data_IF_580999038835
#
_entry.id   IF_580999038835
#
_cell.length_a   1.000
_cell.length_b   1.000
_cell.length_c   1.000
_cell.angle_alpha   90.00
_cell.angle_beta   90.00
_cell.angle_gamma   90.00
#
_symmetry.space_group_name_H-M   'P 1'
#
loop_
_entity.id
_entity.type
_entity.pdbx_description
1 polymer ?
#
# COMPACT_ATOMS: atom_id res chain seq x y z
N UNK A 1 75.78 10.71 16.14
CA UNK A 1 74.64 9.59 15.32
C UNK A 1 73.07 9.39 16.37
N UNK A 2 71.81 10.31 16.06
CA UNK A 2 70.75 10.34 16.69
C UNK A 2 69.70 8.71 16.47
N UNK A 3 69.45 8.30 17.57
CA UNK A 3 68.74 7.39 17.59
C UNK A 3 67.17 7.72 17.46
N UNK A 4 66.67 7.41 16.56
CA UNK A 4 65.07 7.97 16.58
C UNK A 4 64.20 6.73 17.55
N UNK A 5 63.57 7.44 18.36
CA UNK A 5 62.33 6.84 18.91
C UNK A 5 61.40 6.16 17.87
N UNK A 6 60.69 5.10 17.43
CA UNK A 6 59.35 4.57 16.95
C UNK A 6 58.67 4.56 18.34
N UNK A 7 57.55 5.20 18.36
CA UNK A 7 56.39 5.07 19.23
C UNK A 7 55.29 4.58 18.26
N UNK A 8 54.59 3.32 18.72
CA UNK A 8 53.70 2.56 18.21
C UNK A 8 52.56 3.31 19.01
N UNK A 9 51.10 3.80 17.89
CA UNK A 9 50.33 4.45 18.20
C UNK A 9 48.98 3.17 17.67
N UNK A 10 48.90 2.64 18.85
CA UNK A 10 47.61 1.76 18.44
C UNK A 10 46.15 2.54 18.96
N UNK A 11 46.15 2.69 17.82
CA UNK A 11 44.55 2.93 17.44
C UNK A 11 43.28 2.49 17.60
N UNK A 12 42.65 2.29 19.10
CA UNK A 12 41.47 1.67 19.28
C UNK A 12 40.61 2.22 18.70
N UNK A 13 40.07 1.14 17.91
CA UNK A 13 38.93 1.94 16.54
C UNK A 13 37.61 1.39 17.46
N UNK A 14 36.96 2.60 18.13
CA UNK A 14 35.78 2.72 18.34
C UNK A 14 34.68 2.07 17.90
N UNK A 15 34.25 0.46 17.45
CA UNK A 15 33.23 -0.17 17.33
C UNK A 15 31.70 0.34 17.30
N UNK A 16 31.43 1.95 16.65
CA UNK A 16 30.01 2.59 17.21
C UNK A 16 28.91 1.35 16.44
N UNK A 17 28.44 1.01 17.61
CA UNK A 17 27.55 0.11 17.43
C UNK A 17 26.23 0.88 16.84
N UNK A 18 25.87 1.12 15.56
CA UNK A 18 24.63 2.04 14.78
C UNK A 18 23.47 1.30 15.69
N UNK A 19 23.18 1.23 16.33
CA UNK A 19 21.27 0.90 17.25
C UNK A 19 20.27 1.68 15.56
N UNK A 20 20.44 0.32 15.11
CA UNK A 20 18.82 0.18 14.10
C UNK A 20 17.84 0.29 14.57
N UNK A 21 17.32 1.92 14.66
CA UNK A 21 15.71 1.99 15.48
C UNK A 21 15.32 1.30 14.32
N UNK A 22 14.57 0.24 14.05
CA UNK A 22 13.72 -0.44 13.05
C UNK A 22 12.38 -0.12 13.75
N UNK A 23 11.96 0.93 13.74
CA UNK A 23 10.23 1.37 14.41
C UNK A 23 9.64 0.05 13.13
N UNK A 24 8.45 -0.13 14.54
CA UNK A 24 7.81 -1.71 14.32
C UNK A 24 6.68 -1.39 13.19
N UNK A 25 6.09 -2.24 12.75
CA UNK A 25 5.18 -2.37 11.78
C UNK A 25 3.60 -2.04 13.03
N UNK A 26 3.02 -1.15 12.96
CA UNK A 26 1.71 -1.22 13.67
C UNK A 26 0.24 -2.10 13.16
N UNK A 27 0.32 -2.92 13.77
CA UNK A 27 -0.90 -3.94 12.92
C UNK A 27 -2.13 -3.52 13.21
N UNK A 28 -2.60 -3.13 11.95
CA UNK A 28 -4.24 -2.76 12.35
C UNK A 28 -5.35 -4.42 11.96
N UNK A 29 -4.74 -4.66 11.08
CA UNK A 29 -5.89 -5.95 10.39
C UNK A 29 -5.27 -6.94 9.85
N UNK A 30 -5.26 -8.32 9.93
CA UNK A 30 -4.69 -8.91 9.18
C UNK A 30 -5.73 -9.67 8.35
N UNK A 31 -5.46 -10.42 7.05
CA UNK A 31 -6.95 -11.17 6.66
C UNK A 31 -6.12 -12.38 5.91
N UNK A 32 -6.65 -13.27 6.21
CA UNK A 32 -5.99 -14.79 5.65
C UNK A 32 -6.07 -14.65 3.77
N UNK A 33 -4.77 -15.30 3.17
CA UNK A 33 -5.03 -15.30 1.46
C UNK A 33 -5.02 -16.71 1.62
N UNK A 34 -6.13 -17.39 0.72
CA UNK A 34 -6.19 -18.69 0.52
C UNK A 34 -6.58 -19.43 -0.42
N UNK A 35 -6.10 -20.49 -0.81
CA UNK A 35 -6.41 -21.45 -2.08
C UNK A 35 -7.24 -22.48 -1.78
N UNK A 36 -8.25 -23.19 -2.19
CA UNK A 36 -9.17 -24.25 -2.36
C UNK A 36 -8.82 -24.51 -0.63
N UNK A 37 -9.33 -24.07 0.02
CA UNK A 37 -9.29 -24.14 1.85
C UNK A 37 -8.25 -24.15 2.03
N UNK A 38 -6.90 -23.79 1.42
CA UNK A 38 -5.65 -23.58 2.27
C UNK A 38 -4.89 -22.55 2.28
N UNK A 39 -4.73 -22.12 3.90
CA UNK A 39 -4.23 -20.38 4.16
C UNK A 39 -2.46 -20.96 3.15
N UNK A 40 -2.51 -19.77 2.09
CA UNK A 40 -1.32 -19.42 1.76
C UNK A 40 -0.13 -18.50 2.08
N UNK A 41 -1.30 -17.57 2.85
CA UNK A 41 -0.19 -16.84 3.90
C UNK A 41 -1.55 -15.54 4.22
N UNK A 42 -1.12 -14.08 4.75
CA UNK A 42 -1.98 -13.25 5.03
C UNK A 42 -1.52 -12.20 4.51
N UNK A 43 -2.73 -11.09 4.41
CA UNK A 43 -2.67 -9.94 4.41
C UNK A 43 -2.31 -9.05 5.24
N UNK A 44 -1.84 -8.20 5.34
CA UNK A 44 -1.83 -7.33 6.48
C UNK A 44 -1.59 -6.09 6.16
N UNK A 45 -2.71 -5.22 7.11
CA UNK A 45 -3.15 -3.55 7.16
C UNK A 45 -2.84 -3.28 8.38
N UNK A 46 -1.54 -2.33 8.33
CA UNK A 46 -1.45 -1.38 8.98
C UNK A 46 -2.42 -0.39 10.05
N UNK A 47 -1.76 -0.36 10.94
CA UNK A 47 -2.64 1.04 11.64
C UNK A 47 -2.74 2.19 10.35
N UNK A 48 -3.78 2.90 10.23
CA UNK A 48 -3.92 4.10 9.33
C UNK A 48 -2.98 5.11 10.11
N UNK A 49 -1.84 5.78 9.41
CA UNK A 49 -1.69 7.44 9.70
C UNK A 49 -2.55 8.27 9.18
N UNK A 50 -2.40 9.59 9.39
CA UNK A 50 -3.20 10.96 8.99
C UNK A 50 -2.02 11.56 8.18
N UNK A 51 -2.21 12.46 7.55
CA UNK A 51 -1.70 13.84 6.60
C UNK A 51 -2.17 14.93 6.34
N UNK A 52 -1.05 15.96 6.42
CA UNK A 52 -1.77 17.54 5.70
C UNK A 52 -1.23 17.19 4.35
N UNK A 53 -1.82 16.76 2.87
CA UNK A 53 -1.43 16.95 1.45
C UNK A 53 -0.68 16.69 1.30
N UNK A 54 -0.33 14.88 1.95
CA UNK A 54 1.20 14.48 2.29
C UNK A 54 2.29 14.86 2.59
N UNK A 55 2.17 15.29 3.54
CA UNK A 55 2.88 16.06 4.76
C UNK A 55 2.46 15.94 5.99
N UNK A 56 3.74 15.88 7.34
CA UNK A 56 3.45 16.25 8.54
C UNK A 56 2.54 15.26 9.12
N UNK A 57 3.21 13.46 8.51
CA UNK A 57 2.12 12.29 9.22
C UNK A 57 2.24 11.94 10.28
N UNK A 58 1.53 11.50 10.81
CA UNK A 58 1.45 10.87 12.23
C UNK A 58 0.03 10.01 12.47
N UNK A 59 0.14 8.77 13.52
CA UNK A 59 -0.34 8.34 13.47
C UNK A 59 -1.88 8.28 14.16
N UNK A 60 -1.88 9.96 14.99
CA UNK A 60 -2.51 10.22 15.76
C UNK A 60 -3.65 11.87 14.75
N UNK A 61 -4.81 11.45 14.10
CA UNK A 61 -5.44 12.67 13.33
C UNK A 61 -4.60 13.95 14.12
N UNK A 62 -3.98 15.38 13.33
CA UNK A 62 -3.55 16.78 13.28
C UNK A 62 -4.89 17.00 12.88
N UNK A 63 -5.47 18.63 13.77
CA UNK A 63 -6.35 19.50 12.95
C UNK A 63 -6.11 19.57 11.98
N UNK A 64 -4.97 20.44 10.97
CA UNK A 64 -4.89 19.54 9.41
C UNK A 64 -4.55 18.82 8.71
N UNK A 65 -4.99 17.60 9.13
CA UNK A 65 -5.09 16.41 8.33
C UNK A 65 -6.13 16.28 7.21
N UNK A 66 -5.63 15.91 6.01
CA UNK A 66 -6.42 16.08 4.61
C UNK A 66 -6.53 14.77 4.00
N UNK A 67 -5.74 13.75 4.47
CA UNK A 67 -5.41 12.24 4.01
C UNK A 67 -5.13 10.98 5.13
N UNK A 68 -5.45 9.75 4.96
CA UNK A 68 -4.90 8.31 5.47
C UNK A 68 -3.89 7.95 4.41
N UNK A 69 -3.15 7.29 5.16
CA UNK A 69 -2.17 6.22 4.85
C UNK A 69 -2.16 5.02 5.01
N UNK A 70 -1.37 4.08 4.82
CA UNK A 70 -1.68 2.33 4.87
C UNK A 70 -0.93 1.57 4.48
N UNK A 71 0.05 0.67 5.25
CA UNK A 71 0.60 0.06 4.44
C UNK A 71 0.22 -1.11 4.31
N UNK A 72 0.40 -1.79 3.55
CA UNK A 72 -0.29 -2.94 2.82
C UNK A 72 0.81 -3.92 2.68
N UNK A 73 0.73 -5.35 3.63
CA UNK A 73 1.88 -6.34 3.28
C UNK A 73 1.13 -7.52 3.31
N UNK A 74 1.53 -8.73 2.05
CA UNK A 74 1.55 -9.92 2.22
C UNK A 74 2.87 -10.58 2.41
N UNK A 75 2.25 -11.71 3.44
CA UNK A 75 3.22 -12.78 3.71
C UNK A 75 3.27 -14.00 3.53
N UNK A 76 3.36 -14.86 2.58
CA UNK A 76 3.36 -15.70 1.97
C UNK A 76 4.34 -16.46 2.80
N UNK A 77 2.94 -18.18 3.24
CA UNK A 77 3.56 -18.90 4.36
C UNK A 77 4.57 -20.25 2.99
N UNK A 78 5.30 -21.23 3.53
CA UNK A 78 5.50 -22.05 2.82
C UNK A 78 4.75 -22.60 1.78
N UNK A 79 3.53 -22.90 1.93
CA UNK A 79 2.55 -22.99 1.02
C UNK A 79 1.91 -22.29 -0.05
N UNK A 80 1.75 -21.12 -0.05
CA UNK A 80 2.04 -19.87 -0.51
C UNK A 80 3.35 -19.59 -1.44
N UNK A 81 4.32 -19.74 -1.09
CA UNK A 81 5.75 -18.97 -1.38
C UNK A 81 5.65 -19.72 -2.99
N UNK A 82 6.41 -18.96 -3.68
CA UNK A 82 6.63 -19.18 -5.29
C UNK A 82 7.49 -20.62 -5.59
N UNK A 83 8.29 -20.25 -4.92
CA UNK A 83 9.80 -21.47 -5.08
C UNK A 83 9.62 -22.29 -4.13
N UNK A 84 8.70 -22.64 -3.36
CA UNK A 84 8.74 -23.61 -2.28
C UNK A 84 7.46 -24.46 -2.67
N UNK A 85 6.18 -24.62 -1.56
CA UNK A 85 5.17 -25.80 -2.24
C UNK A 85 4.40 -24.85 -4.00
N UNK A 86 4.10 -23.68 -3.33
CA UNK A 86 3.25 -22.99 -4.29
C UNK A 86 2.35 -23.44 -4.96
N UNK A 87 1.14 -23.78 -3.80
CA UNK A 87 0.06 -24.70 -4.05
C UNK A 87 -0.72 -23.90 -4.82
N UNK A 88 -1.01 -22.46 -5.20
CA UNK A 88 -1.79 -22.35 -6.44
C UNK A 88 -1.20 -21.95 -7.83
N UNK A 89 -0.15 -22.27 -7.57
CA UNK A 89 0.84 -22.27 -8.91
C UNK A 89 1.02 -20.85 -9.65
N UNK A 90 1.44 -19.99 -8.14
CA UNK A 90 1.82 -18.53 -9.14
C UNK A 90 2.93 -18.41 -9.48
N UNK A 91 3.22 -17.60 -10.58
CA UNK A 91 4.43 -17.32 -11.29
C UNK A 91 5.25 -16.13 -10.26
N UNK A 92 4.10 -14.84 -9.55
CA UNK A 92 4.39 -14.45 -8.93
C UNK A 92 2.86 -13.70 -8.12
N UNK A 93 3.25 -13.17 -7.37
CA UNK A 93 2.29 -12.18 -6.22
C UNK A 93 2.13 -10.88 -6.99
N UNK A 94 1.34 -10.40 -7.33
CA UNK A 94 0.93 -8.90 -7.52
C UNK A 94 -0.47 -8.38 -6.85
N UNK A 95 -0.42 -6.98 -6.46
CA UNK A 95 -1.19 -5.91 -5.82
C UNK A 95 -2.21 -5.14 -7.03
N UNK A 96 -3.40 -5.39 -6.86
CA UNK A 96 -4.75 -4.46 -7.88
C UNK A 96 -5.15 -4.09 -6.84
N UNK A 97 -5.15 -2.48 -6.71
CA UNK A 97 -6.08 -1.55 -5.83
C UNK A 97 -7.02 -1.24 -6.82
N UNK A 98 -8.53 -1.03 -6.21
CA UNK A 98 -9.29 0.05 -7.22
C UNK A 98 -9.36 1.36 -5.90
N UNK A 99 -10.15 2.44 -6.50
CA UNK A 99 -10.48 3.53 -6.18
C UNK A 99 -11.78 3.70 -6.52
N UNK A 100 -12.62 3.99 -5.56
CA UNK A 100 -14.32 4.64 -5.55
C UNK A 100 -14.36 5.83 -4.91
N UNK A 101 -14.20 6.93 -5.12
CA UNK A 101 -14.32 8.44 -4.51
C UNK A 101 -15.66 9.55 -5.20
N UNK A 102 -16.85 9.73 -4.63
CA UNK A 102 -17.94 10.94 -4.81
C UNK A 102 -17.08 12.53 -5.01
N UNK A 103 -15.77 12.91 -5.01
CA UNK A 103 -15.24 13.85 -5.53
C UNK A 103 -15.67 14.63 -6.46
N UNK A 104 -15.59 15.59 -7.74
CA UNK A 104 -15.59 16.07 -8.63
C UNK A 104 -14.46 15.56 -9.40
N UNK A 105 -15.09 14.99 -10.45
CA UNK A 105 -13.84 14.37 -11.37
C UNK A 105 -13.05 15.06 -12.40
N UNK A 106 -12.03 14.60 -12.95
CA UNK A 106 -11.16 15.66 -13.54
C UNK A 106 -11.18 14.85 -15.12
N UNK A 107 -11.15 15.72 -16.02
CA UNK A 107 -10.87 14.69 -17.24
C UNK A 107 -11.50 13.74 -17.62
N UNK A 108 -11.16 12.36 -17.76
CA UNK A 108 -11.06 11.05 -18.02
C UNK A 108 -11.35 9.97 -17.21
N UNK A 109 -11.05 10.93 -15.83
CA UNK A 109 -11.19 9.90 -14.59
C UNK A 109 -12.73 9.50 -14.29
N UNK A 110 -12.85 8.50 -13.74
CA UNK A 110 -13.96 7.69 -13.73
C UNK A 110 -14.37 7.72 -11.56
N UNK A 111 -15.88 7.53 -11.92
CA UNK A 111 -15.63 7.69 -10.07
C UNK A 111 -15.12 6.45 -9.06
N UNK A 112 -15.04 4.98 -9.72
CA UNK A 112 -14.21 4.09 -9.75
C UNK A 112 -13.64 3.38 -10.77
N UNK A 113 -12.30 3.53 -10.27
CA UNK A 113 -11.18 3.20 -11.09
C UNK A 113 -10.10 2.37 -10.54
N UNK A 114 -9.72 1.60 -11.52
CA UNK A 114 -7.86 0.79 -10.84
C UNK A 114 -7.07 1.81 -10.17
N UNK A 115 -6.66 1.81 -9.33
CA UNK A 115 -5.86 3.02 -8.75
C UNK A 115 -4.64 2.78 -9.15
N UNK A 116 -4.05 3.01 -10.60
CA UNK A 116 -3.08 3.36 -11.15
C UNK A 116 -2.96 3.89 -12.24
N UNK A 117 -1.57 5.01 -11.98
CA UNK A 117 -2.13 5.91 -13.70
C UNK A 117 -1.84 5.43 -14.57
N UNK A 118 -2.58 6.37 -15.73
CA UNK A 118 -3.02 5.73 -17.11
C UNK A 118 -2.29 5.66 -18.02
N UNK A 119 -0.57 6.05 -17.69
CA UNK A 119 0.08 5.57 -18.67
C UNK A 119 0.79 3.88 -18.26
N UNK A 120 0.51 3.62 -17.37
CA UNK A 120 1.13 1.90 -17.01
C UNK A 120 0.64 1.02 -17.71
N UNK A 121 1.90 0.44 -18.02
CA UNK A 121 1.16 -0.83 -19.34
C UNK A 121 0.64 -1.83 -18.42
N UNK A 122 0.57 -2.57 -17.06
CA UNK A 122 0.14 -3.10 -15.51
C UNK A 122 -0.68 -2.41 -15.00
N UNK A 123 -1.88 -2.75 -14.51
CA UNK A 123 -2.51 -2.28 -13.67
C UNK A 123 -2.45 -2.81 -12.11
N UNK A 124 -0.82 -3.17 -11.90
CA UNK A 124 -0.76 -3.20 -10.37
C UNK A 124 0.03 -2.14 -9.45
N UNK A 125 -0.70 -1.96 -8.70
CA UNK A 125 0.07 -1.13 -8.05
C UNK A 125 1.55 -1.08 -6.86
N UNK A 126 2.01 -2.88 -7.34
CA UNK A 126 3.45 -2.73 -6.78
C UNK A 126 4.37 -2.55 -8.43
N UNK A 127 3.87 -1.84 -9.12
CA UNK A 127 4.73 -1.07 -9.69
C UNK A 127 5.78 -0.01 -10.03
N UNK A 128 6.65 0.54 -10.42
CA UNK A 128 7.24 1.78 -10.47
C UNK A 128 6.34 2.53 -11.43
N UNK A 129 6.18 4.07 -10.85
CA UNK A 129 6.79 4.49 -9.30
C UNK A 129 5.99 5.02 -8.39
N UNK A 130 5.10 4.02 -8.67
CA UNK A 130 4.33 3.83 -6.96
C UNK A 130 4.98 3.00 -6.00
N UNK A 131 4.55 3.33 -4.61
CA UNK A 131 5.34 3.06 -3.51
C UNK A 131 5.12 1.67 -3.37
N UNK A 132 6.11 0.76 -3.59
CA UNK A 132 5.96 -0.83 -2.91
C UNK A 132 7.66 -1.32 -2.66
N UNK A 133 7.61 -2.46 -2.23
CA UNK A 133 8.64 -3.55 -1.41
C UNK A 133 7.87 -4.84 -1.89
N UNK A 134 9.45 -5.80 -1.46
CA UNK A 134 9.44 -7.06 -1.69
C UNK A 134 10.35 -8.01 -1.04
N UNK A 135 10.72 -9.15 -0.52
CA UNK A 135 11.58 -9.61 0.15
C UNK A 135 11.93 -8.33 1.55
N UNK A 136 13.36 -8.60 1.98
CA UNK A 136 13.79 -7.63 2.74
C UNK A 136 14.17 -6.20 1.69
N UNK A 137 13.32 -5.16 2.70
CA UNK A 137 13.47 -3.67 1.51
C UNK A 137 13.56 -2.80 2.65
N UNK A 138 13.95 -1.66 2.41
CA UNK A 138 13.25 -0.34 3.03
C UNK A 138 12.39 -0.14 2.83
N UNK A 139 11.14 1.23 3.51
CA UNK A 139 10.04 1.73 3.06
C UNK A 139 10.58 2.29 1.78
N UNK A 140 9.86 3.30 1.57
CA UNK A 140 9.79 4.23 0.27
C UNK A 140 10.70 5.06 1.25
N UNK A 141 11.20 5.66 -0.04
CA UNK A 141 12.39 7.07 0.26
C UNK A 141 11.91 8.16 0.96
N UNK A 142 10.51 8.89 0.40
CA UNK A 142 9.72 9.91 0.99
C UNK A 142 9.36 9.40 2.13
N UNK A 143 9.65 10.43 3.69
CA UNK A 143 9.02 10.23 4.64
C UNK A 143 8.68 11.17 5.01
N UNK A 144 8.19 12.54 4.17
CA UNK A 144 6.85 13.72 4.10
C UNK A 144 5.57 13.30 4.53
N UNK A 145 5.27 12.32 3.73
CA UNK A 145 4.04 11.77 4.16
C UNK A 145 3.88 10.10 5.10
N UNK A 146 5.11 10.24 5.95
CA UNK A 146 4.83 8.63 6.44
C UNK A 146 5.34 8.98 8.32
N UNK A 147 4.58 8.25 9.33
CA UNK A 147 4.83 8.01 10.47
C UNK A 147 6.21 8.45 11.13
N UNK A 148 6.88 7.96 10.26
CA UNK A 148 8.96 7.56 10.25
C UNK A 148 9.53 8.84 9.56
N UNK A 149 10.09 9.19 10.73
CA UNK A 149 11.41 10.09 10.18
C UNK A 149 12.82 9.43 9.60
N UNK A 150 12.12 8.39 9.22
CA UNK A 150 13.69 7.51 8.08
C UNK A 150 13.23 6.24 7.54
N UNK A 151 13.19 6.02 6.67
CA UNK A 151 13.00 4.76 5.87
C UNK A 151 13.02 3.43 6.92
N UNK A 152 11.73 2.92 7.41
CA UNK A 152 12.50 1.68 8.41
C UNK A 152 12.65 0.31 7.68
N UNK A 153 13.00 -0.54 7.45
CA UNK A 153 13.57 -1.92 7.12
C UNK A 153 12.13 -2.67 7.62
N UNK A 154 11.76 -3.25 6.11
CA UNK A 154 10.47 -4.05 6.42
C UNK A 154 10.95 -5.23 5.79
N UNK A 155 10.40 -6.58 6.35
CA UNK A 155 10.30 -7.80 5.35
C UNK A 155 8.71 -8.00 4.74
N UNK A 156 8.77 -8.28 3.78
CA UNK A 156 7.25 -8.91 3.30
C UNK A 156 7.48 -10.36 1.67
N UNK A 157 6.72 -10.42 1.69
CA UNK A 157 6.37 -11.43 0.02
C UNK A 157 6.00 -10.33 -0.67
N UNK A 158 5.54 -9.26 -0.93
CA UNK A 158 5.19 -7.49 -1.34
C UNK A 158 4.41 -6.81 -0.46
N UNK A 159 4.78 -5.76 -0.64
CA UNK A 159 3.87 -4.66 -0.15
C UNK A 159 4.01 -3.62 -1.26
N UNK A 160 2.62 -2.46 -0.28
CA UNK A 160 2.74 -1.45 -1.22
C UNK A 160 2.19 -0.23 -0.46
N UNK A 161 2.53 0.52 -0.20
CA UNK A 161 2.61 2.00 0.23
C UNK A 161 1.54 2.92 -0.07
N UNK A 162 0.29 3.17 0.44
CA UNK A 162 -0.49 4.41 -0.28
C UNK A 162 -0.87 5.89 0.85
N UNK A 163 -1.02 6.47 0.04
CA UNK A 163 -0.79 7.85 1.13
C UNK A 163 -1.90 8.99 0.26
N UNK A 164 -3.31 8.56 0.11
CA UNK A 164 -4.51 9.10 -0.73
C UNK A 164 -5.05 10.11 0.12
N UNK A 165 -4.97 11.41 -0.97
CA UNK A 165 -5.74 12.39 0.10
C UNK A 165 -6.83 13.00 -1.28
N UNK A 166 -8.20 14.13 -0.93
CA UNK A 166 -8.41 14.75 -1.73
C UNK A 166 -8.31 16.15 -1.88
N UNK A 167 -7.86 16.51 -2.58
CA UNK A 167 -8.08 18.35 -2.53
C UNK A 167 -9.33 18.92 -2.01
N UNK A 168 -9.78 19.86 -1.16
CA UNK A 168 -11.20 20.35 -1.02
C UNK A 168 -11.94 21.40 -2.71
N UNK A 169 -10.59 21.68 -3.35
CA UNK A 169 -11.25 22.12 -4.64
C UNK A 169 -12.16 21.25 -5.53
N UNK A 170 -12.02 19.53 -5.27
CA UNK A 170 -12.42 18.67 -5.62
C UNK A 170 -13.61 18.14 -5.01
N UNK A 171 -14.27 19.27 -4.06
CA UNK A 171 -15.29 18.64 -2.76
C UNK A 171 -16.84 19.26 -4.21
N UNK A 172 -17.84 18.42 -2.75
CA UNK A 172 -19.01 18.84 -3.73
C UNK A 172 -19.78 19.41 -2.46
N UNK A 173 -20.34 20.59 -2.67
CA UNK A 173 -21.09 21.53 -1.68
C UNK A 173 -22.55 20.39 -1.12
N UNK A 174 -22.15 20.43 0.44
CA UNK A 174 -23.28 19.88 0.78
C UNK A 174 -23.10 17.85 0.47
N UNK A 175 -21.81 17.35 0.35
CA UNK A 175 -21.55 16.10 0.49
C UNK A 175 -20.59 15.84 1.34
N UNK A 176 -20.07 14.77 2.43
CA UNK A 176 -18.44 14.64 2.71
C UNK A 176 -17.50 14.29 1.54
N UNK A 177 -16.37 14.13 1.64
CA UNK A 177 -15.54 13.95 0.60
C UNK A 177 -15.58 12.08 1.23
N UNK A 178 -15.65 11.35 0.34
CA UNK A 178 -15.93 9.79 0.45
C UNK A 178 -14.74 9.10 -0.66
N UNK A 179 -13.62 8.40 -0.15
CA UNK A 179 -12.72 7.78 -0.84
C UNK A 179 -12.40 6.16 -0.21
N UNK A 180 -12.71 5.09 -1.06
CA UNK A 180 -12.60 4.14 -0.53
C UNK A 180 -11.88 3.09 -1.63
N UNK A 181 -11.40 2.45 -1.45
CA UNK A 181 -10.19 1.17 -1.86
C UNK A 181 -10.83 -0.27 -1.20
N UNK A 182 -10.59 -0.76 -2.76
CA UNK A 182 -10.24 -2.03 -2.34
C UNK A 182 -8.90 -3.15 -3.12
N UNK A 183 -8.44 -3.35 -1.91
CA UNK A 183 -6.91 -4.04 -2.27
C UNK A 183 -6.72 -5.52 -2.60
N UNK A 184 -6.63 -6.40 -3.66
CA UNK A 184 -6.57 -7.64 -3.62
C UNK A 184 -5.07 -8.21 -4.46
N UNK A 185 -4.57 -8.91 -3.62
CA UNK A 185 -3.67 -10.27 -4.24
C UNK A 185 -4.24 -10.90 -4.82
N UNK A 186 -3.22 -10.80 -6.16
CA UNK A 186 -3.55 -11.29 -7.11
C UNK A 186 -2.44 -12.71 -7.54
N UNK A 187 -2.85 -13.82 -7.80
CA UNK A 187 -1.47 -14.92 -8.12
C UNK A 187 -1.53 -14.93 -10.00
N UNK A 188 -0.39 -14.21 -10.05
CA UNK A 188 -0.25 -14.03 -11.30
C UNK A 188 0.58 -15.17 -12.09
N UNK A 189 -0.52 -16.22 -13.33
CA UNK A 189 0.47 -17.54 -13.38
C UNK A 189 1.07 -16.98 -15.05
N UNK A 190 1.92 -17.35 -15.57
CA UNK A 190 2.93 -17.23 -16.94
C UNK A 190 1.75 -18.76 -18.09
N UNK A 191 1.23 -19.72 -17.38
CA UNK A 191 0.36 -20.40 -17.80
C UNK A 191 -0.81 -20.46 -17.38
N UNK A 192 -2.10 -20.32 -17.56
CA UNK A 192 -2.77 -19.74 -16.67
C UNK A 192 -4.26 -18.95 -16.56
N UNK A 193 -5.08 -19.40 -15.85
CA UNK A 193 -5.91 -17.91 -15.56
C UNK A 193 -5.07 -17.32 -14.44
N UNK A 194 -4.75 -15.75 -14.24
CA UNK A 194 -4.97 -15.38 -13.16
C UNK A 194 -5.66 -15.44 -12.06
N UNK A 195 -5.64 -15.21 -10.87
CA UNK A 195 -6.82 -15.75 -9.71
C UNK A 195 -6.50 -15.14 -8.62
N UNK A 196 -7.36 -14.07 -8.05
CA UNK A 196 -7.76 -13.24 -6.73
C UNK A 196 -7.72 -14.23 -5.62
N UNK A 197 -6.50 -14.10 -4.56
CA UNK A 197 -6.89 -15.09 -3.42
C UNK A 197 -7.57 -14.71 -2.26
N UNK A 198 -7.29 -13.08 -2.25
CA UNK A 198 -7.79 -12.50 -0.71
C UNK A 198 -7.76 -10.70 -1.26
N UNK A 199 -9.14 -10.30 -0.69
CA UNK A 199 -9.31 -8.87 -0.55
C UNK A 199 -8.57 -8.04 1.07
N UNK A 200 -8.53 -6.88 0.74
CA UNK A 200 -9.38 -6.10 2.01
C UNK A 200 -9.89 -4.38 1.53
N UNK A 201 -10.88 -3.98 2.25
CA UNK A 201 -11.25 -2.68 1.93
C UNK A 201 -11.14 -2.03 2.91
N UNK A 202 -11.24 -0.89 2.68
CA UNK A 202 -10.29 0.46 3.51
C UNK A 202 -11.08 1.84 3.14
N UNK A 203 -11.10 2.82 3.47
CA UNK A 203 -11.23 3.97 3.14
C UNK A 203 -11.34 5.00 4.28
N UNK A 204 -11.73 6.41 3.98
CA UNK A 204 -11.75 7.49 5.00
C UNK A 204 -12.88 8.02 4.28
N UNK A 205 -13.61 9.09 5.07
CA UNK A 205 -14.55 10.23 4.55
C UNK A 205 -13.97 11.25 5.40
N UNK A 206 -13.99 12.71 4.90
CA UNK A 206 -14.15 13.47 5.23
C UNK A 206 -15.11 14.56 5.41
N UNK A 207 -15.60 15.43 6.08
CA UNK A 207 -16.68 16.47 6.04
C UNK A 207 -15.99 17.96 5.41
N UNK A 208 -17.08 18.19 3.96
CA UNK A 208 -16.53 19.08 3.28
C UNK A 208 -16.99 20.35 3.41
N UNK A 209 -16.43 21.49 3.57
CA UNK A 209 -16.73 22.47 4.73
C UNK A 209 -16.67 23.92 3.86
N UNK A 210 -16.53 23.70 2.20
CA UNK A 210 -16.54 24.79 1.35
C UNK A 210 -14.93 24.78 1.06
N UNK A 211 -14.38 25.52 -0.52
CA UNK A 211 -13.72 25.53 -0.62
C UNK A 211 -12.81 26.82 0.51
N UNK A 212 -13.29 27.66 1.23
CA UNK A 212 -12.75 28.97 2.02
C UNK A 212 -12.76 29.08 3.29
N UNK A 213 -14.06 27.91 3.99
CA UNK A 213 -14.39 27.97 5.48
C UNK A 213 -13.49 27.32 6.42
N UNK A 214 -13.02 26.04 5.79
CA UNK A 214 -11.82 25.03 6.78
C UNK A 214 -11.52 23.41 6.31
N UNK A 215 -10.65 23.05 6.96
CA UNK A 215 -10.56 21.66 7.43
C UNK A 215 -11.85 20.59 8.12
N UNK A 216 -11.48 19.87 7.70
CA UNK A 216 -12.15 18.87 8.75
C UNK A 216 -11.36 17.21 9.08
N UNK A 217 -11.30 16.60 10.06
CA UNK A 217 -10.20 15.56 10.29
C UNK A 217 -10.94 14.73 9.63
N UNK A 218 -10.04 13.35 8.62
CA UNK A 218 -10.78 12.84 8.17
C UNK A 218 -11.03 11.28 9.26
N UNK A 219 -12.55 10.67 8.93
CA UNK A 219 -12.21 9.59 9.52
C UNK A 219 -12.46 8.34 8.78
N UNK A 220 -11.17 7.36 9.39
CA UNK A 220 -10.64 6.20 8.67
C UNK A 220 -11.85 4.89 9.06
N UNK A 221 -12.75 4.44 7.93
CA UNK A 221 -13.44 3.69 8.27
C UNK A 221 -13.31 2.52 8.90
N UNK A 222 -12.01 1.94 9.27
CA UNK A 222 -11.20 0.71 9.30
C UNK A 222 -10.59 -0.02 8.41
N UNK A 223 -10.58 -1.37 8.26
CA UNK A 223 -10.00 -2.31 7.59
C UNK A 223 -11.05 -3.54 7.95
N UNK A 224 -11.83 -3.67 6.41
CA UNK A 224 -12.77 -4.88 6.19
C UNK A 224 -11.59 -6.02 5.60
N UNK A 225 -11.99 -7.52 6.19
CA UNK A 225 -11.37 -8.76 4.84
C UNK A 225 -11.89 -9.34 4.24
N UNK A 226 -11.73 -9.53 3.22
CA UNK A 226 -12.51 -10.03 1.90
C UNK A 226 -12.52 -11.69 1.55
N UNK A 227 -12.83 -12.62 1.65
CA UNK A 227 -12.32 -14.02 0.97
C UNK A 227 -12.48 -14.18 -0.86
N UNK A 228 -13.10 -12.97 -1.55
CA UNK A 228 -13.20 -12.84 -2.68
C UNK A 228 -13.22 -11.25 -2.73
N UNK A 229 -13.27 -11.03 -4.16
CA UNK A 229 -12.95 -9.45 -4.97
C UNK A 229 -14.70 -9.26 -4.71
N UNK A 230 -15.21 -8.15 -4.18
CA UNK A 230 -16.03 -7.80 -4.11
C UNK A 230 -16.73 -7.71 -5.91
N UNK A 231 -18.43 -7.69 -5.75
CA UNK A 231 -18.93 -7.18 -7.35
C UNK A 231 -18.54 -6.06 -7.95
N UNK A 232 -18.51 -4.68 -7.12
CA UNK A 232 -17.87 -3.79 -7.72
C UNK A 232 -16.45 -3.61 -7.90
N UNK A 233 -16.38 -4.22 -7.13
CA UNK A 233 -14.48 -4.19 -7.80
C UNK A 233 -13.84 -5.01 -9.07
N UNK A 234 -14.50 -6.19 -9.52
CA UNK A 234 -14.41 -7.17 -10.62
C UNK A 234 -15.54 -6.13 -12.05
N UNK A 235 -16.84 -5.73 -11.69
CA UNK A 235 -16.91 -4.63 -12.43
C UNK A 235 -16.08 -3.65 -13.01
N UNK A 236 -15.42 -2.60 -11.91
CA UNK A 236 -14.35 -1.91 -11.89
C UNK A 236 -13.44 -2.04 -13.07
N UNK A 237 -12.40 -3.77 -12.68
CA UNK A 237 -11.86 -4.03 -13.43
C UNK A 237 -11.96 -4.28 -14.75
N UNK A 238 -12.98 -4.94 -15.01
CA UNK A 238 -13.78 -5.34 -15.97
C UNK A 238 -14.02 -4.45 -17.32
N UNK A 239 -14.58 -2.96 -16.81
CA UNK A 239 -14.55 -2.23 -17.88
C UNK A 239 -13.39 -0.73 -17.49
N UNK A 240 -12.45 -1.29 -16.96
CA UNK A 240 -11.07 -0.63 -17.38
C UNK A 240 -10.66 -0.80 -19.10
N UNK A 241 -10.44 -0.20 -19.94
CA UNK A 241 -10.30 -0.55 -21.27
C UNK A 241 -8.80 -0.14 -21.53
N UNK A 242 -8.38 0.86 -20.88
CA UNK A 242 -7.38 1.60 -20.58
C UNK A 242 -5.79 1.06 -20.60
N UNK A 243 -5.94 -0.79 -19.79
CA UNK A 243 -4.50 -1.25 -19.55
C UNK A 243 -4.53 -2.62 -20.81
N UNK A 244 -3.77 -2.68 -21.94
CA UNK A 244 -3.67 -3.49 -22.35
C UNK A 244 -3.54 -5.24 -21.68
N UNK A 245 -3.10 -5.25 -20.56
CA UNK A 245 -3.12 -6.23 -19.97
C UNK A 245 -4.08 -7.07 -20.00
N UNK A 246 -4.34 -8.01 -20.59
CA UNK A 246 -5.32 -8.59 -20.77
C UNK A 246 -5.23 -9.87 -19.70
N UNK A 247 -6.57 -9.93 -19.03
CA UNK A 247 -6.69 -10.50 -17.66
C UNK A 247 -7.12 -11.92 -18.21
N UNK A 248 -6.13 -12.92 -17.94
CA UNK A 248 -6.74 -14.52 -17.85
C UNK A 248 -7.04 -14.60 -16.72
N UNK A 249 -8.20 -14.07 -16.48
CA UNK A 249 -9.15 -13.93 -14.46
C UNK A 249 -10.00 -15.36 -15.06
N UNK A 250 -9.82 -16.15 -14.01
CA UNK A 250 -10.93 -17.56 -13.60
C UNK A 250 -11.71 -16.73 -12.94
N UNK A 251 -13.06 -15.77 -13.57
CA UNK A 251 -14.10 -15.44 -12.29
C UNK A 251 -15.35 -16.62 -11.98
N UNK A 252 -14.89 -17.42 -11.26
CA UNK A 252 -15.56 -19.03 -11.00
C UNK A 252 -15.34 -18.86 -9.40
#
# INVERSE_FOLDING_TARGET
MIRRCFWIIMSVGWLSIASAFASDLWVGKVCPVTYQQNTLGILVFSEAWFHSGRQQASYIARDNATGVGLEIHLFANRLGEVELENQAQCTQYRMLQIRTTNRRLLDDERQAQIDAPLHFVEPFYDASPLEHGAGMHNTPSDTSDKPWNSPPKRASTLAIYDTPFVSDALGKVGEDIQVEFETCVVCQRDSGFDSILSCGRWGYSREYMDENTGWAEPEFHGTECLNSPSRHYQETVSLSEEFPYSYWLDWR
#
